data_IF_111794753029
#
_entry.id   IF_111794753029
#
_cell.length_a   1.000
_cell.length_b   1.000
_cell.length_c   1.000
_cell.angle_alpha   90.00
_cell.angle_beta   90.00
_cell.angle_gamma   90.00
#
_symmetry.space_group_name_H-M   'P 1'
#
loop_
_entity.id
_entity.type
_entity.pdbx_description
1 polymer ?
#
# COMPACT_ATOMS: atom_id res chain seq x y z
N UNK A 1 -3.73 7.15 24.48
CA UNK A 1 -3.02 6.16 24.25
C UNK A 1 -3.29 5.74 23.32
N UNK A 2 -3.08 6.41 21.77
CA UNK A 2 -3.61 5.78 20.55
C UNK A 2 -2.16 5.07 19.93
N UNK A 3 -1.86 3.81 20.21
CA UNK A 3 -1.14 3.07 19.98
C UNK A 3 -2.89 2.83 18.71
N UNK A 4 -2.01 2.84 17.60
CA UNK A 4 -3.43 3.28 16.52
C UNK A 4 -3.92 1.82 16.32
N UNK A 5 -5.31 2.05 16.34
CA UNK A 5 -5.87 0.81 15.55
C UNK A 5 -5.67 -0.01 14.54
N UNK A 6 -5.08 0.73 13.97
CA UNK A 6 -4.48 0.04 12.60
C UNK A 6 -3.14 -0.83 13.32
N UNK A 7 -2.30 -0.28 13.88
CA UNK A 7 -1.02 -1.38 14.39
C UNK A 7 -1.49 -2.68 15.32
N UNK A 8 -2.21 -2.80 15.87
CA UNK A 8 -3.61 -3.66 16.76
C UNK A 8 -3.83 -4.50 14.98
N UNK A 9 -4.58 -3.81 14.37
CA UNK A 9 -4.90 -4.57 13.20
C UNK A 9 -4.12 -5.43 12.30
N UNK A 10 -2.68 -5.00 12.24
CA UNK A 10 -1.56 -5.39 11.41
C UNK A 10 -1.05 -6.44 12.52
N UNK A 11 -0.90 -6.67 13.73
CA UNK A 11 -0.64 -7.94 14.45
C UNK A 11 -1.08 -8.75 14.07
N UNK A 12 -2.72 -8.89 13.86
CA UNK A 12 -3.54 -9.23 14.11
C UNK A 12 -3.54 -10.06 12.49
N UNK A 13 -3.38 -9.10 11.68
CA UNK A 13 -3.17 -9.69 10.33
C UNK A 13 -1.89 -10.64 10.01
N UNK A 14 -0.91 -10.18 10.90
CA UNK A 14 0.56 -11.34 10.65
C UNK A 14 0.22 -12.40 11.62
N UNK A 15 -0.46 -12.19 12.44
CA UNK A 15 -0.54 -13.67 13.44
C UNK A 15 -1.31 -14.62 12.21
N UNK A 16 -2.43 -14.37 11.83
CA UNK A 16 -3.50 -14.99 10.64
C UNK A 16 -2.58 -15.78 9.80
N UNK A 17 -1.76 -14.75 9.10
CA UNK A 17 -0.75 -15.42 8.20
C UNK A 17 0.00 -16.17 8.57
N UNK A 18 0.65 -16.57 9.73
CA UNK A 18 1.32 -17.16 10.64
C UNK A 18 0.31 -18.52 10.68
N UNK A 19 -0.78 -18.25 11.41
CA UNK A 19 -1.88 -19.35 11.44
C UNK A 19 -2.16 -20.13 10.28
N UNK A 20 -2.74 -19.09 8.93
CA UNK A 20 -2.72 -19.80 7.96
C UNK A 20 -1.76 -21.18 7.09
N UNK A 21 -0.58 -20.08 7.78
CA UNK A 21 0.53 -21.51 7.10
C UNK A 21 0.83 -22.67 7.90
N UNK A 22 0.60 -22.67 9.13
CA UNK A 22 0.67 -23.32 9.97
C UNK A 22 -0.59 -24.57 9.74
N UNK A 23 -2.34 -24.08 9.82
CA UNK A 23 -3.18 -24.70 9.47
C UNK A 23 -3.15 -25.83 8.11
N UNK A 24 -2.09 -25.17 6.94
CA UNK A 24 -1.86 -26.19 6.10
C UNK A 24 -0.94 -27.91 6.43
N UNK A 25 -0.09 -27.84 7.44
CA UNK A 25 0.58 -28.58 7.75
C UNK A 25 -0.23 -29.62 9.22
N UNK A 26 -0.87 -29.08 9.84
CA UNK A 26 -1.17 -29.20 11.21
C UNK A 26 -2.50 -28.86 11.28
N UNK A 27 -3.82 -29.20 10.31
CA UNK A 27 -5.08 -28.73 10.15
C UNK A 27 -5.60 -29.49 12.15
N UNK A 28 -6.33 -28.33 13.35
CA UNK A 28 -6.79 -29.02 14.07
C UNK A 28 -7.64 -27.70 14.47
N UNK A 29 -8.69 -28.33 15.28
CA UNK A 29 -9.63 -27.35 16.03
C UNK A 29 -9.66 -25.89 16.77
N UNK A 30 -8.09 -26.22 17.38
CA UNK A 30 -7.59 -25.18 17.91
C UNK A 30 -6.90 -24.23 16.69
N UNK A 31 -6.72 -24.37 15.60
CA UNK A 31 -5.70 -23.53 14.60
C UNK A 31 -7.50 -23.23 13.90
N UNK A 32 -8.03 -23.48 13.47
CA UNK A 32 -9.72 -22.79 12.83
C UNK A 32 -10.20 -21.96 14.05
N UNK A 33 -10.16 -22.29 15.24
CA UNK A 33 -10.65 -21.28 16.01
C UNK A 33 -9.81 -19.74 16.20
N UNK A 34 -8.33 -19.62 16.27
CA UNK A 34 -7.68 -18.65 15.98
C UNK A 34 -7.92 -18.34 14.87
N UNK A 35 -8.10 -19.30 13.58
CA UNK A 35 -7.98 -18.02 12.37
C UNK A 35 -9.37 -17.47 12.32
N UNK A 36 -10.22 -17.94 12.50
CA UNK A 36 -11.46 -17.54 12.72
C UNK A 36 -12.00 -16.16 13.48
N UNK A 37 -11.03 -15.97 14.66
CA UNK A 37 -11.13 -15.19 15.59
C UNK A 37 -10.59 -13.67 14.70
N UNK A 38 -9.46 -14.03 14.81
CA UNK A 38 -8.56 -13.39 13.94
C UNK A 38 -9.41 -12.46 12.85
N UNK A 39 -9.87 -13.17 12.19
CA UNK A 39 -10.92 -12.51 10.91
C UNK A 39 -11.75 -12.03 11.40
N UNK A 40 -12.42 -12.59 12.72
CA UNK A 40 -13.31 -11.40 13.34
C UNK A 40 -13.05 -10.37 13.91
N UNK A 41 -12.09 -10.45 14.45
CA UNK A 41 -11.54 -9.26 15.00
C UNK A 41 -10.84 -8.10 14.27
N UNK A 42 -9.86 -8.99 13.10
CA UNK A 42 -9.50 -7.91 11.85
C UNK A 42 -11.24 -6.74 11.45
N UNK A 43 -11.70 -7.77 11.18
CA UNK A 43 -13.29 -7.23 10.62
C UNK A 43 -13.67 -6.13 11.38
N UNK A 44 -14.03 -6.38 12.85
CA UNK A 44 -14.19 -5.67 13.86
C UNK A 44 -13.47 -4.26 14.46
N UNK A 45 -12.27 -4.50 14.18
CA UNK A 45 -11.32 -2.99 13.88
C UNK A 45 -11.63 -2.14 12.99
N UNK A 46 -11.95 -2.99 11.92
CA UNK A 46 -11.94 -1.96 10.54
C UNK A 46 -13.92 -2.28 10.11
N UNK A 47 -14.66 -2.38 11.10
CA UNK A 47 -15.79 -2.23 10.50
C UNK A 47 -16.60 -1.12 10.75
N UNK A 48 -16.29 0.30 11.18
CA UNK A 48 -16.71 1.36 10.50
C UNK A 48 -16.28 2.07 9.26
N UNK A 49 -15.17 1.29 8.82
CA UNK A 49 -14.29 1.99 7.51
C UNK A 49 -15.58 1.48 6.27
N UNK A 50 -15.50 2.34 5.56
CA UNK A 50 -16.28 2.23 4.14
C UNK A 50 -15.31 0.97 3.85
N UNK A 51 -16.24 -0.35 2.87
CA UNK A 51 -15.45 -1.31 2.39
C UNK A 51 -14.63 -1.06 1.73
N UNK A 52 -14.57 -0.09 0.29
CA UNK A 52 -13.80 0.87 -0.30
C UNK A 52 -12.51 1.17 0.05
N UNK A 53 -12.76 1.64 1.36
CA UNK A 53 -11.25 2.36 1.85
C UNK A 53 -10.60 1.39 3.12
N UNK A 54 -11.09 -0.18 2.95
CA UNK A 54 -11.14 -0.49 4.29
C UNK A 54 -9.64 -1.38 3.93
N UNK A 55 -8.46 -1.48 4.37
CA UNK A 55 -6.85 -1.69 4.29
C UNK A 55 -6.78 -3.44 3.94
N UNK A 56 -7.86 -3.75 4.99
CA UNK A 56 -8.15 -5.37 4.73
C UNK A 56 -8.88 -6.23 3.56
N UNK A 57 -8.99 -5.37 2.97
CA UNK A 57 -10.25 -5.83 1.83
C UNK A 57 -9.64 -6.83 0.76
N UNK A 58 -8.34 -6.31 0.11
CA UNK A 58 -7.08 -7.31 -0.79
C UNK A 58 -7.39 -8.58 -0.18
N UNK A 59 -6.35 -8.76 1.46
CA UNK A 59 -6.60 -9.71 2.10
C UNK A 59 -7.62 -10.63 1.89
N UNK A 60 -9.01 -10.01 2.32
CA UNK A 60 -10.46 -11.24 2.42
C UNK A 60 -10.98 -11.30 0.64
N UNK A 61 -10.14 -10.48 -0.47
CA UNK A 61 -10.55 -10.87 -1.89
C UNK A 61 -9.78 -11.87 -2.23
N UNK A 62 -8.16 -12.23 -2.11
CA UNK A 62 -7.08 -13.22 -1.93
C UNK A 62 -7.44 -14.11 -1.59
N UNK A 63 -7.96 -14.11 -0.32
CA UNK A 63 -8.74 -15.07 0.05
C UNK A 63 -9.62 -16.24 -0.04
N UNK A 64 -10.33 -15.46 -1.18
CA UNK A 64 -11.32 -16.34 -1.61
C UNK A 64 -11.11 -16.43 -3.37
N UNK A 65 -10.32 -15.87 -4.07
CA UNK A 65 -9.78 -16.41 -4.94
C UNK A 65 -9.21 -17.64 -5.49
N UNK A 66 -8.74 -18.40 -4.70
CA UNK A 66 -8.55 -19.85 -4.96
C UNK A 66 -9.89 -20.82 -4.89
N UNK A 67 -10.52 -20.17 -4.15
CA UNK A 67 -11.95 -20.79 -4.06
C UNK A 67 -12.78 -20.75 -5.36
N UNK A 68 -13.15 -19.64 -5.42
CA UNK A 68 -13.53 -19.32 -6.91
C UNK A 68 -13.23 -20.19 -8.38
N UNK A 69 -11.81 -20.15 -8.25
CA UNK A 69 -10.94 -21.05 -9.29
C UNK A 69 -11.36 -22.78 -9.33
N UNK A 70 -11.30 -23.04 -7.36
CA UNK A 70 -11.68 -24.70 -7.56
C UNK A 70 -13.07 -25.13 -7.49
N UNK A 71 -14.12 -24.11 -7.28
CA UNK A 71 -15.16 -24.55 -7.33
C UNK A 71 -15.68 -25.08 -8.75
N UNK A 72 -15.52 -25.13 -9.39
CA UNK A 72 -15.61 -25.16 -10.56
C UNK A 72 -15.25 -27.19 -11.08
N UNK A 73 -14.74 -27.45 -10.15
CA UNK A 73 -13.98 -29.13 -10.10
C UNK A 73 -14.15 -29.78 -9.08
N UNK A 74 -14.53 -29.52 -7.93
CA UNK A 74 -14.82 -30.08 -7.12
C UNK A 74 -16.61 -31.25 -7.45
N UNK A 75 -15.99 -32.47 -7.17
CA UNK A 75 -17.04 -33.99 -6.91
C UNK A 75 -17.36 -33.98 -5.52
N UNK A 76 -18.35 -34.16 -4.93
CA UNK A 76 -18.59 -34.35 -3.56
C UNK A 76 -17.81 -35.51 -2.72
N UNK A 77 -17.05 -34.66 -1.75
CA UNK A 77 -16.46 -35.56 -1.36
C UNK A 77 -17.06 -35.74 -0.30
N UNK A 78 -18.06 -36.97 0.49
CA UNK A 78 -18.66 -36.86 1.97
C UNK A 78 -17.47 -37.44 2.94
N UNK A 79 -16.97 -36.54 3.88
CA UNK A 79 -16.03 -36.84 4.74
C UNK A 79 -16.77 -37.74 5.71
N UNK A 80 -16.82 -39.25 5.93
CA UNK A 80 -16.77 -39.86 6.83
C UNK A 80 -15.87 -39.79 8.33
N UNK A 81 -14.91 -39.39 8.30
CA UNK A 81 -13.84 -38.78 9.14
C UNK A 81 -13.72 -38.06 10.50
N UNK A 82 -13.56 -38.39 12.04
CA UNK A 82 -14.00 -37.40 12.73
C UNK A 82 -13.18 -36.22 12.95
N UNK A 83 -12.21 -35.98 12.09
CA UNK A 83 -10.98 -34.71 12.05
C UNK A 83 -11.38 -33.92 11.27
N UNK A 84 -11.27 -32.43 11.55
CA UNK A 84 -11.01 -31.62 10.84
C UNK A 84 -9.79 -31.24 9.80
N UNK A 85 -10.17 -31.32 8.83
CA UNK A 85 -9.14 -31.16 7.18
C UNK A 85 -8.87 -29.93 7.10
N UNK A 86 -7.73 -29.80 6.12
CA UNK A 86 -7.56 -28.21 5.79
C UNK A 86 -8.44 -27.96 4.94
N UNK A 87 -9.03 -28.87 4.06
CA UNK A 87 -10.17 -28.17 3.33
C UNK A 87 -11.45 -27.49 4.46
N UNK A 88 -11.58 -28.22 4.95
CA UNK A 88 -12.81 -27.83 5.98
C UNK A 88 -12.34 -26.58 6.40
N UNK A 89 -11.59 -26.49 7.37
CA UNK A 89 -11.18 -25.29 7.44
C UNK A 89 -10.70 -23.89 6.48
N UNK A 90 -10.26 -24.13 5.44
CA UNK A 90 -10.67 -23.42 4.22
C UNK A 90 -12.08 -22.72 3.83
N UNK A 91 -13.04 -23.98 3.67
CA UNK A 91 -14.51 -23.98 3.56
C UNK A 91 -15.30 -22.65 4.84
N UNK A 92 -14.83 -23.45 6.02
CA UNK A 92 -15.12 -22.31 6.90
C UNK A 92 -15.09 -20.82 7.08
N UNK A 93 -13.48 -20.37 6.82
CA UNK A 93 -13.12 -19.42 6.77
C UNK A 93 -13.55 -18.39 5.60
N UNK A 94 -14.32 -19.42 4.02
CA UNK A 94 -14.14 -19.04 3.09
C UNK A 94 -16.08 -18.04 3.32
N UNK A 95 -16.39 -19.41 4.08
CA UNK A 95 -17.44 -19.07 4.55
C UNK A 95 -18.21 -17.84 5.12
N UNK A 96 -17.01 -17.48 6.03
CA UNK A 96 -17.24 -16.56 6.75
C UNK A 96 -17.34 -15.11 6.57
N UNK A 97 -15.60 -15.11 5.50
CA UNK A 97 -15.39 -14.05 4.56
C UNK A 97 -16.55 -13.48 3.80
N UNK A 98 -17.34 -14.20 3.12
CA UNK A 98 -18.52 -14.16 2.26
C UNK A 98 -19.13 -13.37 2.91
N UNK A 99 -19.43 -13.83 3.96
CA UNK A 99 -20.84 -13.47 5.31
C UNK A 99 -20.19 -12.10 5.62
N UNK A 100 -19.02 -11.60 5.59
CA UNK A 100 -18.58 -10.49 6.06
C UNK A 100 -18.62 -9.66 5.15
N UNK A 101 -18.23 -9.50 3.71
CA UNK A 101 -18.60 -8.48 2.62
C UNK A 101 -19.83 -8.56 2.00
N UNK A 102 -20.64 -9.83 2.27
CA UNK A 102 -22.14 -9.43 1.78
C UNK A 102 -22.69 -8.84 2.85
N UNK A 103 -22.81 -8.57 3.76
CA UNK A 103 -23.18 -7.67 5.20
C UNK A 103 -23.06 -6.71 5.05
N UNK A 104 -21.66 -6.30 4.92
CA UNK A 104 -21.05 -5.02 4.50
C UNK A 104 -21.30 -4.43 3.38
N UNK A 105 -21.49 -4.96 2.27
CA UNK A 105 -22.22 -4.76 1.03
C UNK A 105 -23.23 -4.09 1.13
N UNK A 106 -24.69 -4.80 1.88
CA UNK A 106 -25.38 -4.43 2.26
C UNK A 106 -26.08 -3.53 3.69
N UNK A 107 -24.78 -2.88 3.91
CA UNK A 107 -24.82 -1.89 5.16
C UNK A 107 -25.39 -2.82 6.38
N UNK A 108 -25.64 -4.05 6.28
CA UNK A 108 -26.46 -4.59 7.71
C UNK A 108 -24.97 -4.82 8.73
N UNK A 109 -25.82 -4.42 9.82
CA UNK A 109 -25.33 -4.78 11.45
C UNK A 109 -24.33 -6.34 11.10
N UNK A 110 -23.11 -5.78 11.71
CA UNK A 110 -21.92 -7.03 12.38
C UNK A 110 -22.32 -7.97 13.56
N UNK A 111 -23.31 -7.65 14.24
CA UNK A 111 -23.80 -7.89 15.60
C UNK A 111 -24.04 -9.57 15.38
N UNK A 112 -24.47 -10.04 14.37
CA UNK A 112 -24.88 -11.46 14.12
C UNK A 112 -23.47 -12.33 14.35
N UNK A 113 -22.24 -12.06 14.46
CA UNK A 113 -21.33 -12.96 14.17
C UNK A 113 -20.76 -12.75 16.18
N UNK A 114 -21.53 -12.20 16.81
CA UNK A 114 -21.60 -11.88 18.37
C UNK A 114 -22.11 -13.30 18.73
N UNK A 115 -21.29 -14.02 19.43
CA UNK A 115 -21.59 -15.40 20.24
C UNK A 115 -20.98 -16.45 19.36
N UNK A 116 -21.53 -16.62 17.52
CA UNK A 116 -20.98 -17.72 17.21
C UNK A 116 -19.45 -18.39 17.37
N UNK A 117 -19.49 -19.42 17.73
CA UNK A 117 -18.60 -20.03 18.43
C UNK A 117 -18.17 -20.47 16.66
N UNK A 118 -16.53 -20.94 16.94
CA UNK A 118 -15.82 -21.53 15.59
C UNK A 118 -16.45 -22.95 14.75
N UNK A 119 -17.13 -23.23 16.69
CA UNK A 119 -18.03 -24.78 15.60
C UNK A 119 -19.10 -24.79 15.14
N UNK A 120 -19.57 -23.62 15.26
CA UNK A 120 -21.20 -23.24 14.90
C UNK A 120 -20.86 -22.91 13.38
N UNK A 121 -19.89 -22.33 13.22
CA UNK A 121 -19.68 -21.42 12.03
C UNK A 121 -19.43 -22.72 11.06
N UNK A 122 -17.93 -23.66 11.71
CA UNK A 122 -17.85 -24.79 10.65
C UNK A 122 -19.27 -25.54 10.59
N UNK A 123 -20.14 -26.06 11.31
CA UNK A 123 -21.55 -26.90 11.08
C UNK A 123 -22.35 -25.62 9.97
N UNK A 124 -21.98 -24.47 10.20
CA UNK A 124 -23.14 -23.99 9.09
C UNK A 124 -22.79 -23.89 7.95
N UNK A 125 -21.28 -23.54 7.64
CA UNK A 125 -20.42 -23.67 6.47
C UNK A 125 -20.34 -25.48 5.86
N UNK A 126 -20.20 -25.82 6.82
CA UNK A 126 -19.16 -27.08 6.00
C UNK A 126 -20.57 -28.29 6.63
N UNK A 127 -20.96 -28.45 7.76
CA UNK A 127 -21.60 -29.64 7.72
C UNK A 127 -22.96 -29.49 7.86
N UNK A 128 -23.75 -28.46 7.87
CA UNK A 128 -24.77 -28.33 7.75
C UNK A 128 -25.24 -27.92 5.68
N UNK A 129 -25.95 -28.94 5.18
CA UNK A 129 -26.23 -28.60 3.70
C UNK A 129 -27.47 -27.27 3.54
N UNK A 130 -26.98 -26.62 3.83
CA UNK A 130 -26.68 -24.77 4.39
C UNK A 130 -26.25 -24.83 2.96
N UNK A 131 -25.31 -25.69 2.20
CA UNK A 131 -24.88 -25.04 0.64
C UNK A 131 -26.36 -24.69 0.03
N UNK A 132 -27.56 -24.53 0.34
CA UNK A 132 -27.96 -23.92 -0.03
C UNK A 132 -28.11 -22.14 -0.14
N UNK A 133 -27.31 -22.09 1.13
CA UNK A 133 -27.24 -20.62 1.03
C UNK A 133 -25.86 -20.00 0.72
N UNK A 134 -24.84 -21.13 0.54
CA UNK A 134 -23.15 -20.79 -0.11
C UNK A 134 -23.42 -20.96 -1.64
N UNK A 135 -24.37 -22.21 -2.36
CA UNK A 135 -24.78 -22.06 -3.93
C UNK A 135 -25.79 -21.75 -4.37
N UNK A 136 -26.90 -21.11 -3.31
CA UNK A 136 -28.40 -20.56 -4.05
C UNK A 136 -28.15 -18.80 -4.14
N UNK A 137 -27.27 -18.25 -3.41
CA UNK A 137 -26.77 -17.14 -4.21
C UNK A 137 -25.05 -17.68 -4.24
N UNK A 138 -24.84 -16.85 -5.63
CA UNK A 138 -23.07 -16.57 -5.94
C UNK A 138 -22.85 -15.79 -5.41
N UNK A 139 -21.99 -16.24 -4.85
CA UNK A 139 -20.84 -14.92 -4.37
C UNK A 139 -20.81 -14.17 -5.53
N UNK A 140 -20.65 -12.94 -5.70
CA UNK A 140 -19.94 -12.19 -6.77
C UNK A 140 -18.95 -11.55 -6.26
N UNK A 141 -17.65 -12.04 -6.95
CA UNK A 141 -16.22 -11.34 -5.78
C UNK A 141 -16.41 -10.39 -7.13
N UNK A 142 -16.60 -9.71 -8.11
CA UNK A 142 -16.27 -8.79 -9.35
C UNK A 142 -16.97 -7.61 -8.98
N UNK A 143 -17.62 -7.29 -7.28
CA UNK A 143 -17.97 -5.98 -7.15
C UNK A 143 -16.75 -5.49 -5.93
N UNK A 144 -16.07 -6.50 -5.62
CA UNK A 144 -15.12 -6.13 -4.49
C UNK A 144 -13.48 -6.21 -5.83
N UNK A 145 -13.16 -6.76 -6.59
CA UNK A 145 -12.70 -6.70 -7.34
C UNK A 145 -12.10 -4.97 -8.38
N UNK A 146 -13.22 -5.16 -8.37
CA UNK A 146 -14.23 -3.53 -9.13
C UNK A 146 -13.19 -2.47 -8.30
N UNK A 147 -13.41 -2.20 -6.97
CA UNK A 147 -13.22 -1.67 -5.83
C UNK A 147 -11.82 -1.57 -5.88
N UNK A 148 -11.28 -2.77 -5.62
CA UNK A 148 -9.50 -2.76 -5.53
C UNK A 148 -8.77 -2.39 -7.08
N UNK A 149 -9.72 -2.47 -7.98
CA UNK A 149 -9.13 -1.80 -8.83
C UNK A 149 -8.79 -0.36 -9.30
N UNK A 150 -10.15 -0.12 -9.22
CA UNK A 150 -10.82 1.65 -8.84
C UNK A 150 -10.23 2.58 -7.64
N UNK A 151 -9.86 1.83 -6.90
CA UNK A 151 -8.46 2.14 -5.71
C UNK A 151 -6.98 2.22 -6.48
N UNK A 152 -6.81 1.37 -7.48
CA UNK A 152 -5.25 1.41 -7.97
C UNK A 152 -4.90 0.27 -7.15
N UNK A 153 -5.69 -0.50 -6.14
CA UNK A 153 -4.46 -1.50 -5.66
C UNK A 153 -4.23 -2.68 -6.53
N UNK A 154 -5.49 -3.13 -6.86
CA UNK A 154 -5.15 -4.06 -8.72
C UNK A 154 -5.31 -3.10 -9.90
N UNK A 155 -4.11 -3.96 -10.50
CA UNK A 155 -4.05 -3.90 -12.12
C UNK A 155 -5.18 -4.57 -12.59
N UNK A 156 -6.16 -3.76 -13.63
CA UNK A 156 -6.87 -4.05 -14.55
C UNK A 156 -6.44 -5.31 -15.08
N UNK A 157 -7.15 -6.95 -15.04
CA UNK A 157 -6.87 -7.76 -15.81
C UNK A 157 -6.55 -7.20 -17.79
N UNK A 158 -5.30 -7.10 -18.06
CA UNK A 158 -5.08 -6.76 -19.42
C UNK A 158 -6.24 -7.64 -19.89
N UNK A 159 -7.16 -6.96 -20.93
CA UNK A 159 -8.22 -7.89 -21.40
C UNK A 159 -7.56 -8.03 -22.50
N UNK A 160 -7.48 -9.66 -22.99
CA UNK A 160 -6.64 -9.84 -24.26
C UNK A 160 -7.29 -9.96 -25.48
N UNK A 161 -7.87 -8.60 -26.05
CA UNK A 161 -8.37 -8.82 -27.47
C UNK A 161 -8.37 -6.80 -27.37
N UNK A 162 -7.73 -5.92 -27.91
CA UNK A 162 -7.90 -6.07 -29.88
C UNK A 162 -8.39 -4.95 -30.32
N UNK A 163 -7.99 -4.29 -30.82
CA UNK A 163 -8.25 -2.95 -31.74
C UNK A 163 -8.92 -1.97 -30.99
N UNK A 164 -8.30 -0.69 -30.37
CA UNK A 164 -8.12 0.78 -30.56
C UNK A 164 -8.03 1.09 -31.92
N UNK A 165 -9.04 1.42 -33.06
CA UNK A 165 -8.97 2.26 -34.03
C UNK A 165 -8.71 3.51 -33.57
N UNK A 166 -7.37 4.52 -33.98
CA UNK A 166 -7.14 5.53 -33.38
C UNK A 166 -8.37 6.15 -34.30
N UNK A 167 -9.28 7.70 -33.34
CA UNK A 167 -9.69 8.63 -34.31
C UNK A 167 -8.18 9.65 -34.68
N UNK A 168 -8.27 10.09 -35.80
CA UNK A 168 -7.30 10.82 -36.10
C UNK A 168 -8.22 12.26 -35.44
N UNK A 169 -7.33 13.64 -35.15
CA UNK A 169 -7.97 14.46 -34.90
C UNK A 169 -7.58 15.61 -35.91
N UNK A 170 -8.32 16.57 -36.61
CA UNK A 170 -7.55 17.49 -37.75
C UNK A 170 -6.92 18.44 -37.27
N UNK A 171 -6.09 19.28 -37.24
CA UNK A 171 -5.30 20.09 -37.50
C UNK A 171 -6.20 21.50 -37.90
N UNK A 172 -6.07 22.11 -37.01
CA UNK A 172 -5.89 22.92 -37.56
C UNK A 172 -5.92 24.72 -35.82
N UNK A 173 -5.09 26.10 -36.01
CA UNK A 173 -5.18 26.71 -35.22
C UNK A 173 -4.47 27.23 -33.93
N UNK A 174 -3.28 27.26 -34.13
CA UNK A 174 -2.53 28.23 -32.88
C UNK A 174 -2.65 30.16 -33.40
N UNK A 175 -2.67 31.27 -32.86
CA UNK A 175 -2.25 30.92 -31.30
C UNK A 175 -2.36 31.72 -29.90
N UNK A 176 -1.89 31.13 -28.51
CA UNK A 176 -1.88 32.29 -27.42
C UNK A 176 -0.96 31.80 -26.48
N UNK A 177 0.25 32.74 -26.19
CA UNK A 177 1.67 32.14 -25.74
C UNK A 177 1.17 32.14 -23.87
N UNK A 178 0.69 31.09 -23.29
CA UNK A 178 0.56 30.44 -22.22
C UNK A 178 2.54 30.27 -21.96
N UNK A 179 2.15 31.15 -20.85
CA UNK A 179 3.58 31.40 -20.15
C UNK A 179 4.11 29.93 -19.68
N UNK A 180 4.87 30.05 -20.38
CA UNK A 180 6.14 28.72 -19.95
C UNK A 180 6.61 28.46 -18.63
N UNK A 181 5.64 27.57 -17.65
CA UNK A 181 5.85 27.60 -15.88
C UNK A 181 7.36 26.63 -16.13
N UNK A 182 8.47 27.68 -15.45
CA UNK A 182 9.77 27.58 -15.24
C UNK A 182 9.94 26.51 -14.68
N UNK A 183 10.32 25.40 -15.25
CA UNK A 183 11.75 24.61 -15.32
C UNK A 183 13.11 25.90 -14.47
N UNK A 184 13.91 25.33 -14.13
CA UNK A 184 14.90 26.16 -13.94
C UNK A 184 15.79 25.85 -15.42
N UNK A 185 16.36 26.82 -15.60
CA UNK A 185 17.02 27.25 -16.86
C UNK A 185 18.67 26.29 -16.38
N UNK A 186 19.01 25.25 -16.95
CA UNK A 186 20.21 24.06 -16.46
C UNK A 186 21.36 25.25 -15.72
N UNK A 187 21.67 26.27 -16.79
CA UNK A 187 22.29 27.52 -15.95
C UNK A 187 22.07 27.85 -14.66
N UNK A 188 20.52 27.79 -14.08
CA UNK A 188 20.31 28.33 -12.94
C UNK A 188 20.29 26.88 -11.51
N UNK A 189 20.16 26.05 -12.20
CA UNK A 189 20.41 24.59 -11.32
C UNK A 189 22.00 24.59 -10.83
N UNK A 190 22.32 24.97 -12.10
CA UNK A 190 24.60 24.56 -11.71
C UNK A 190 24.76 25.83 -11.12
N UNK A 191 23.80 26.74 -10.94
CA UNK A 191 24.28 28.49 -10.25
C UNK A 191 23.52 27.80 -8.87
N UNK A 192 22.76 27.69 -8.24
CA UNK A 192 22.09 27.31 -7.04
C UNK A 192 23.01 26.03 -6.39
N UNK A 193 23.24 24.87 -7.17
CA UNK A 193 24.47 23.82 -7.11
C UNK A 193 25.47 24.07 -6.12
N UNK A 194 25.95 25.29 -7.38
CA UNK A 194 27.87 25.65 -6.68
C UNK A 194 27.49 26.47 -5.49
N UNK A 195 26.13 27.59 -5.19
CA UNK A 195 26.03 27.94 -3.94
C UNK A 195 25.69 27.36 -2.54
N UNK A 196 25.32 26.43 -2.73
CA UNK A 196 25.16 25.30 -1.70
C UNK A 196 25.74 24.60 -1.72
N UNK A 197 26.64 24.55 -2.35
CA UNK A 197 28.63 23.86 -2.17
C UNK A 197 28.78 25.14 -1.30
N UNK A 198 29.38 26.21 -1.86
CA UNK A 198 29.54 27.53 -1.12
C UNK A 198 29.40 27.41 -0.03
N UNK A 199 28.22 27.80 0.18
CA UNK A 199 27.18 27.73 1.66
C UNK A 199 27.57 26.23 2.25
N UNK A 200 27.72 25.37 2.02
CA UNK A 200 28.24 24.35 2.90
C UNK A 200 29.61 24.87 3.88
N UNK A 201 30.47 25.42 3.10
CA UNK A 201 31.39 25.95 3.86
C UNK A 201 31.56 26.82 4.79
N UNK A 202 30.86 27.92 4.52
CA UNK A 202 30.86 28.89 5.30
C UNK A 202 29.52 28.89 6.72
N UNK A 203 28.71 27.78 5.92
CA UNK A 203 27.35 27.74 7.08
C UNK A 203 26.84 26.57 6.78
N UNK A 204 27.22 25.52 7.28
CA UNK A 204 27.24 24.01 7.14
C UNK A 204 25.85 24.23 7.81
N UNK A 205 25.88 24.15 9.08
CA UNK A 205 24.08 23.66 9.97
C UNK A 205 22.96 24.39 9.21
N UNK A 206 22.23 25.63 8.95
CA UNK A 206 21.88 25.89 7.75
C UNK A 206 21.31 25.31 6.77
N UNK A 207 22.42 25.12 5.85
CA UNK A 207 22.47 24.67 4.54
C UNK A 207 21.96 23.28 4.64
N UNK A 208 22.44 22.27 6.13
CA UNK A 208 22.20 21.04 5.67
C UNK A 208 20.67 20.94 5.93
N UNK A 209 19.87 21.80 6.59
CA UNK A 209 18.71 21.80 6.70
C UNK A 209 17.98 22.65 5.41
N UNK A 210 18.90 23.67 4.44
CA UNK A 210 18.20 23.58 3.12
C UNK A 210 18.02 22.36 2.49
N UNK A 211 19.35 21.70 2.52
CA UNK A 211 19.33 20.30 1.87
C UNK A 211 18.17 19.61 1.80
N UNK A 212 17.90 19.25 3.45
CA UNK A 212 16.87 18.37 4.10
C UNK A 212 15.29 18.92 3.57
N UNK A 213 15.40 19.43 3.09
CA UNK A 213 13.96 20.31 2.57
C UNK A 213 13.94 20.27 1.00
N UNK A 214 14.77 19.90 0.26
CA UNK A 214 14.71 20.02 -1.10
C UNK A 214 13.50 19.03 -1.85
N UNK A 215 13.05 19.47 -3.08
CA UNK A 215 12.30 18.63 -3.26
C UNK A 215 12.36 17.18 -4.01
N UNK A 216 11.63 16.79 -4.23
CA UNK A 216 11.70 15.27 -4.38
C UNK A 216 11.53 15.18 -6.08
N UNK A 217 12.82 15.53 -6.66
CA UNK A 217 12.87 15.53 -8.28
C UNK A 217 14.21 14.97 -8.66
N UNK A 218 14.20 14.61 -9.84
CA UNK A 218 15.62 14.21 -10.09
C UNK A 218 17.04 14.80 -9.96
N UNK A 219 16.96 16.17 -10.28
CA UNK A 219 18.11 16.74 -9.97
C UNK A 219 18.43 17.19 -8.91
N UNK A 220 17.71 17.31 -7.85
CA UNK A 220 18.09 17.40 -6.12
C UNK A 220 18.57 15.76 -6.10
N UNK A 221 17.85 14.82 -6.31
CA UNK A 221 18.55 13.52 -6.28
C UNK A 221 19.59 13.14 -6.88
N UNK A 222 20.20 14.03 -7.72
CA UNK A 222 21.37 13.11 -8.03
C UNK A 222 22.51 14.32 -7.80
N UNK A 223 21.56 15.24 -7.33
CA UNK A 223 22.85 16.46 -6.59
C UNK A 223 23.10 15.73 -4.83
N UNK A 224 22.44 14.95 -4.58
CA UNK A 224 22.22 14.27 -2.90
C UNK A 224 23.05 13.33 -3.15
N UNK A 225 22.82 12.50 -4.42
CA UNK A 225 23.72 11.11 -5.14
C UNK A 225 25.33 12.17 -4.76
N UNK A 226 25.07 12.80 -6.07
CA UNK A 226 27.22 13.39 -5.74
C UNK A 226 27.63 14.07 -4.65
N UNK A 227 26.79 14.43 -3.86
CA UNK A 227 27.13 14.82 -2.70
C UNK A 227 27.96 13.54 -1.72
N UNK A 228 27.30 12.55 -1.83
CA UNK A 228 27.41 11.07 -0.92
C UNK A 228 29.08 10.43 -1.60
N UNK A 229 28.82 10.46 -2.99
CA UNK A 229 29.50 9.69 -3.55
C UNK A 229 30.96 10.88 -3.48
N UNK A 230 31.07 11.84 -3.46
CA UNK A 230 32.36 13.04 -3.63
C UNK A 230 32.75 12.92 -2.40
N UNK A 231 31.89 12.23 -1.13
CA UNK A 231 32.27 12.64 0.34
C UNK A 231 32.18 13.83 0.68
N UNK A 232 31.39 15.08 -0.03
CA UNK A 232 31.25 16.63 0.16
C UNK A 232 31.13 17.05 1.61
N UNK A 233 30.30 16.04 2.08
CA UNK A 233 29.71 16.36 3.61
C UNK A 233 30.86 15.78 4.33
N UNK A 234 31.05 14.68 4.50
CA UNK A 234 32.12 14.13 5.06
C UNK A 234 33.46 15.31 5.47
N UNK A 235 33.89 15.63 4.32
CA UNK A 235 34.68 16.23 3.96
C UNK A 235 34.66 18.03 5.16
N UNK A 236 33.43 18.34 5.27
CA UNK A 236 33.13 19.05 6.26
C UNK A 236 32.56 18.65 7.33
N UNK A 237 33.38 17.97 7.63
CA UNK A 237 32.87 16.94 9.33
C UNK A 237 31.29 16.65 9.64
N UNK A 238 30.95 16.98 8.60
CA UNK A 238 29.13 16.63 8.39
C UNK A 238 28.74 15.01 8.20
N UNK A 239 28.04 14.24 9.38
CA UNK A 239 27.82 13.23 8.88
C UNK A 239 26.39 13.15 8.43
N UNK A 240 26.73 12.37 7.21
CA UNK A 240 25.40 12.00 5.65
C UNK A 240 24.55 11.71 6.23
N UNK A 241 24.52 10.19 6.84
CA UNK A 241 23.33 9.45 7.56
C UNK A 241 22.12 10.21 8.19
N UNK A 242 22.22 11.13 8.78
CA UNK A 242 21.29 12.08 9.68
C UNK A 242 20.89 12.90 8.17
N UNK A 243 21.37 13.29 7.65
CA UNK A 243 20.72 14.17 6.40
C UNK A 243 19.77 13.64 5.71
N UNK A 244 20.39 12.44 5.25
CA UNK A 244 19.79 11.51 3.81
C UNK A 244 18.47 10.83 4.77
N UNK A 245 18.54 10.31 5.97
CA UNK A 245 17.27 10.11 6.81
C UNK A 245 16.02 11.29 7.23
N UNK A 246 16.63 12.39 7.18
CA UNK A 246 16.16 13.54 7.67
C UNK A 246 15.33 14.46 6.53
N UNK A 247 16.19 14.23 5.03
CA UNK A 247 15.19 14.57 3.68
C UNK A 247 14.22 13.40 3.00
N UNK A 248 14.67 11.86 3.81
CA UNK A 248 13.63 10.91 3.29
C UNK A 248 12.42 10.87 4.17
N UNK A 249 12.31 11.22 5.16
CA UNK A 249 11.28 11.90 6.34
C UNK A 249 10.87 13.31 5.76
N UNK A 250 11.38 14.22 5.31
CA UNK A 250 10.71 14.89 4.84
C UNK A 250 10.16 14.66 3.30
N UNK A 251 10.28 14.42 2.69
CA UNK A 251 10.15 13.76 1.31
C UNK A 251 8.60 12.54 1.87
N UNK A 252 8.70 11.95 2.70
CA UNK A 252 7.42 11.15 2.77
C UNK A 252 6.39 11.97 3.63
N UNK A 253 6.86 13.13 4.46
CA UNK A 253 5.67 14.17 4.72
C UNK A 253 4.69 14.63 3.50
N UNK A 254 5.66 15.16 2.62
CA UNK A 254 5.45 16.31 1.39
C UNK A 254 4.47 15.07 0.50
N UNK A 255 4.68 13.78 0.19
CA UNK A 255 4.53 12.76 -0.49
C UNK A 255 2.69 12.33 -0.05
N UNK A 256 2.75 12.12 1.52
CA UNK A 256 1.88 12.18 2.31
C UNK A 256 0.62 13.48 2.08
N UNK A 257 1.05 14.60 1.86
CA UNK A 257 0.60 15.62 1.97
C UNK A 257 0.08 15.82 -0.14
N UNK A 258 0.28 15.03 -0.26
CA UNK A 258 -0.08 14.92 -2.36
C UNK A 258 -1.36 14.10 -2.11
N UNK A 259 -1.32 13.09 -1.08
CA UNK A 259 -2.56 12.48 -1.28
C UNK A 259 -4.08 12.96 -0.68
N UNK A 260 -3.40 14.26 0.03
CA UNK A 260 -5.09 14.78 0.70
C UNK A 260 -5.58 15.68 -0.36
N UNK A 261 -6.99 15.86 -0.55
CA UNK A 261 -7.47 16.80 -1.30
C UNK A 261 -7.47 18.40 -1.29
N UNK A 262 -7.37 18.92 -2.34
CA UNK A 262 -6.96 20.53 -2.13
C UNK A 262 -8.19 21.16 -1.16
N UNK A 263 -7.62 21.48 -0.35
CA UNK A 263 -8.57 22.43 0.86
C UNK A 263 -8.63 21.50 2.47
N UNK A 264 -8.17 20.56 2.31
CA UNK A 264 -8.19 19.93 4.18
C UNK A 264 -7.12 20.19 5.04
N UNK A 265 -6.07 20.71 4.51
CA UNK A 265 -4.84 21.76 5.31
C UNK A 265 -5.34 23.16 5.83
N UNK A 266 -4.69 23.42 7.27
CA UNK A 266 -4.41 25.06 7.22
C UNK A 266 -4.26 25.48 6.06
N UNK A 267 -5.43 27.06 5.97
CA UNK A 267 -4.21 27.38 4.48
C UNK A 267 -3.17 28.43 4.95
N UNK A 268 -2.02 27.75 4.80
CA UNK A 268 -0.90 28.53 4.58
C UNK A 268 -0.76 29.87 3.58
N UNK A 269 -1.21 30.60 3.81
CA UNK A 269 -1.36 31.77 3.37
C UNK A 269 0.34 32.56 3.02
N UNK A 270 1.09 31.77 1.96
CA UNK A 270 2.37 32.57 2.04
C UNK A 270 3.14 31.95 0.79
N UNK A 271 2.81 30.61 0.05
CA UNK A 271 3.15 30.41 -0.93
C UNK A 271 2.70 30.64 -2.20
N UNK A 272 3.22 31.84 -3.07
CA UNK A 272 2.35 32.14 -4.21
C UNK A 272 2.42 30.97 -5.30
N UNK A 273 2.10 29.96 -5.78
CA UNK A 273 2.26 29.45 -7.53
C UNK A 273 2.98 28.12 -7.50
N UNK A 274 3.09 27.49 -6.80
CA UNK A 274 3.61 25.71 -6.78
C UNK A 274 2.33 25.27 -6.46
N UNK A 275 1.79 24.82 -8.54
CA UNK A 275 0.89 23.63 -8.56
C UNK A 275 1.40 22.28 -8.20
N UNK A 276 1.28 21.97 -6.94
CA UNK A 276 1.45 20.69 -6.37
C UNK A 276 0.51 19.77 -7.16
N UNK A 277 1.15 18.88 -7.73
CA UNK A 277 0.17 17.72 -8.25
C UNK A 277 -0.37 17.05 -6.93
N UNK A 278 -2.00 16.75 -6.72
CA UNK A 278 -2.45 16.41 -5.76
C UNK A 278 -2.85 14.96 -6.62
N UNK A 279 -3.93 14.04 -5.53
CA UNK A 279 -3.82 12.99 -5.71
C UNK A 279 -3.20 11.37 -5.79
N UNK A 280 -4.00 10.42 -5.86
CA UNK A 280 -3.23 9.10 -5.75
C UNK A 280 -1.99 8.67 -6.62
N UNK A 281 -1.94 9.30 -7.61
CA UNK A 281 -0.97 9.83 -9.05
C UNK A 281 0.35 10.14 -9.17
N UNK A 282 -0.13 11.31 -8.02
CA UNK A 282 0.99 12.17 -7.66
C UNK A 282 1.64 11.18 -6.64
N UNK A 283 0.98 11.03 -5.69
CA UNK A 283 1.55 10.26 -4.16
C UNK A 283 2.83 8.86 -4.90
N UNK A 284 1.77 8.78 -5.86
CA UNK A 284 2.18 7.16 -6.92
C UNK A 284 3.39 7.62 -7.59
N UNK A 285 3.51 8.56 -8.25
CA UNK A 285 4.88 8.78 -8.71
C UNK A 285 6.01 9.62 -7.45
N UNK A 286 5.54 9.99 -6.90
CA UNK A 286 6.31 10.13 -5.81
C UNK A 286 7.35 9.44 -4.84
N UNK A 287 6.31 8.37 -4.63
CA UNK A 287 7.01 7.21 -4.02
C UNK A 287 7.74 6.24 -5.08
N UNK A 288 7.72 6.12 -6.47
CA UNK A 288 8.18 5.65 -7.14
C UNK A 288 9.72 6.21 -7.16
N UNK A 289 9.88 7.07 -7.12
CA UNK A 289 11.18 8.27 -7.19
C UNK A 289 11.54 8.13 -6.19
N UNK A 290 11.36 8.23 -4.89
CA UNK A 290 11.90 7.94 -3.58
C UNK A 290 12.83 6.44 -3.52
N UNK A 291 11.62 5.33 -4.09
CA UNK A 291 12.40 4.02 -3.75
C UNK A 291 13.64 4.15 -4.58
N UNK A 292 13.49 4.66 -6.09
CA UNK A 292 14.86 4.54 -6.89
C UNK A 292 15.92 5.57 -6.24
N UNK A 293 15.67 6.50 -5.23
CA UNK A 293 16.73 6.96 -4.78
C UNK A 293 17.20 6.15 -3.25
N UNK A 294 16.30 5.69 -2.68
CA UNK A 294 16.60 4.40 -1.55
C UNK A 294 17.29 3.95 -2.08
N UNK A 295 16.91 2.89 -3.11
CA UNK A 295 17.43 1.59 -4.09
C UNK A 295 19.05 2.13 -4.44
N UNK A 296 19.26 2.73 -4.86
CA UNK A 296 20.24 3.26 -5.48
C UNK A 296 21.38 3.45 -4.31
N UNK A 297 20.85 4.35 -3.00
CA UNK A 297 21.56 4.22 -1.91
C UNK A 297 22.14 3.42 -1.34
N UNK A 298 21.80 2.00 -1.67
CA UNK A 298 21.84 0.46 -0.78
C UNK A 298 22.72 0.10 -1.63
N UNK A 299 22.18 0.03 -3.13
CA UNK A 299 23.21 -0.60 -4.25
C UNK A 299 24.49 -0.05 -3.94
N UNK A 300 24.44 0.79 -3.60
CA UNK A 300 25.85 1.64 -3.88
C UNK A 300 26.85 1.77 -2.78
N UNK A 301 26.44 1.26 -1.61
CA UNK A 301 26.74 0.96 -0.56
C UNK A 301 27.08 2.58 0.10
N UNK A 302 25.94 3.95 -0.17
CA UNK A 302 26.04 4.98 0.46
C UNK A 302 25.63 5.02 1.23
N UNK A 303 24.55 4.31 1.50
CA UNK A 303 24.31 4.58 3.18
C UNK A 303 23.66 2.85 3.18
N UNK A 304 23.93 2.51 4.51
CA UNK A 304 23.22 0.95 4.69
C UNK A 304 22.18 1.07 4.92
N UNK A 305 21.60 -0.19 4.61
CA UNK A 305 19.95 -0.63 4.38
C UNK A 305 19.43 -0.59 6.35
N UNK A 306 20.96 -0.87 7.11
CA UNK A 306 20.32 -0.74 8.48
C UNK A 306 19.97 0.66 9.16
N UNK A 307 20.75 1.30 8.62
CA UNK A 307 20.66 2.98 9.14
C UNK A 307 19.03 3.28 8.56
N UNK A 308 18.71 2.81 7.36
CA UNK A 308 17.60 3.42 6.22
C UNK A 308 16.51 2.59 7.13
N UNK A 309 16.61 1.50 8.08
CA UNK A 309 15.84 0.29 8.62
C UNK A 309 14.28 0.99 9.04
N UNK A 310 14.21 2.14 9.48
CA UNK A 310 12.47 2.31 9.62
C UNK A 310 12.34 3.44 8.70
N UNK A 311 13.04 3.79 7.51
CA UNK A 311 12.34 4.27 6.57
C UNK A 311 12.00 3.64 5.48
N UNK A 312 12.63 2.68 5.46
CA UNK A 312 11.97 1.41 4.87
C UNK A 312 10.87 0.63 5.21
N UNK A 313 11.14 0.48 6.44
CA UNK A 313 9.65 0.03 7.17
C UNK A 313 8.35 0.56 6.57
N UNK A 314 8.53 2.43 7.11
CA UNK A 314 7.36 3.18 6.60
C UNK A 314 6.91 3.01 5.62
N UNK A 315 8.12 3.15 4.77
CA UNK A 315 7.37 3.04 3.03
C UNK A 315 6.48 1.49 2.74
N UNK A 316 7.27 0.89 3.41
CA UNK A 316 6.81 -0.49 3.14
C UNK A 316 5.40 -1.14 3.71
N UNK A 317 5.07 -0.30 4.70
CA UNK A 317 3.66 0.18 5.31
C UNK A 317 2.66 0.80 4.59
N UNK A 318 3.24 1.96 4.86
CA UNK A 318 2.40 3.13 3.97
C UNK A 318 1.80 2.90 2.98
N UNK A 319 2.73 3.05 1.76
CA UNK A 319 2.54 2.77 0.49
C UNK A 319 2.43 1.35 0.31
N UNK A 320 2.08 -0.01 0.97
CA UNK A 320 2.38 -1.39 0.40
C UNK A 320 1.35 -1.38 -0.80
N UNK A 321 0.11 -0.43 -0.87
CA UNK A 321 -1.04 -0.48 -2.05
C UNK A 321 -0.31 -0.28 -3.29
N UNK A 322 0.78 0.44 -3.49
CA UNK A 322 1.74 0.56 -4.68
C UNK A 322 2.89 -0.49 -4.62
N UNK A 323 2.43 -1.61 -6.39
CA UNK A 323 3.45 -2.32 -6.60
C UNK A 323 4.64 -2.36 -6.40
N UNK A 324 5.55 -1.05 -6.64
CA UNK A 324 7.19 -1.01 -6.82
C UNK A 324 7.11 -1.33 -5.00
N UNK A 325 6.65 -1.04 -3.90
CA UNK A 325 6.69 -0.81 -2.69
C UNK A 325 6.85 -1.94 -2.28
N UNK A 326 6.51 -3.04 -2.56
CA UNK A 326 5.91 -4.53 -2.59
C UNK A 326 7.34 -5.49 -3.21
N UNK A 327 7.20 -5.02 -4.21
CA UNK A 327 8.69 -5.39 -5.04
C UNK A 327 9.65 -5.11 -4.48
N UNK A 328 10.15 -3.68 -3.76
CA UNK A 328 11.08 -3.15 -3.15
C UNK A 328 11.13 -4.01 -1.69
N UNK A 329 9.83 -4.02 -1.41
CA UNK A 329 10.18 -4.72 -0.13
C UNK A 329 10.43 -6.38 -0.33
N UNK A 330 10.65 -6.84 -1.11
CA UNK A 330 10.94 -7.96 -1.26
C UNK A 330 12.53 -8.73 -1.53
N UNK A 331 12.96 -6.98 -2.16
CA UNK A 331 14.30 -7.11 -2.27
C UNK A 331 15.22 -6.76 -1.47
N UNK A 332 15.02 -5.67 -0.22
CA UNK A 332 15.63 -5.26 0.72
C UNK A 332 15.60 -6.66 1.59
#
# INVERSE_FOLDING_TARGET
>A
GLESGFDESMRIKNTLDTIEATSREAPSWNTLALLVNCELRLWRLNENTPLRHNPFLTHWVDALLPWAASSAARGRAHATEPGITTEMMFLTRVGLIKAMLHRANRHEDSSEFCGTSPRDLYNAFVRTPTQVYLDSQPFDIAPFLRMLVEEGILEPEATPDGHETLPTPPSTAAPTPSETYGSPRLNDFQQWKQDILEKLQTAPVPTVLEITHLPLELSYLDFLTTLLVDHALEEKSIDPEPVITSYIQHSLRSIEQMGRPPGSGPVVQGSAGEVVDHGREAQSRAVKLLLLFVRNLIRKELVGAQVLYFEIQEICVRYVWIKEVREFKRWV
#
